data_IF_326195738746
#
_entry.id   IF_326195738746
#
_cell.length_a   1.000
_cell.length_b   1.000
_cell.length_c   1.000
_cell.angle_alpha   90.00
_cell.angle_beta   90.00
_cell.angle_gamma   90.00
#
_symmetry.space_group_name_H-M   'P 1'
#
loop_
_entity.id
_entity.type
_entity.pdbx_description
1 polymer ?
#
# COMPACT_ATOMS: atom_id res chain seq x y z
N UNK A 1 -67.76 44.61 -77.93
CA UNK A 1 -67.32 43.23 -77.78
C UNK A 1 -65.54 43.04 -77.10
N UNK A 2 -65.64 41.97 -75.89
CA UNK A 2 -64.61 42.50 -75.56
C UNK A 2 -63.61 41.69 -76.35
N UNK A 3 -61.82 42.25 -75.97
CA UNK A 3 -61.01 41.39 -75.41
C UNK A 3 -60.38 42.74 -74.53
N UNK A 4 -60.53 42.15 -73.43
CA UNK A 4 -59.77 42.59 -72.37
C UNK A 4 -58.58 42.24 -72.19
N UNK A 5 -57.19 43.50 -71.84
CA UNK A 5 -55.87 42.85 -71.94
C UNK A 5 -55.72 42.16 -70.57
N UNK A 6 -55.10 40.97 -71.19
CA UNK A 6 -54.66 40.91 -70.12
C UNK A 6 -53.36 40.96 -69.68
N UNK A 7 -52.84 41.37 -68.10
CA UNK A 7 -52.33 42.14 -67.29
C UNK A 7 -50.52 41.83 -67.33
N UNK A 8 -49.55 43.07 -68.16
CA UNK A 8 -48.46 43.24 -67.92
C UNK A 8 -48.27 43.30 -66.29
N UNK A 9 -47.47 42.62 -65.43
CA UNK A 9 -47.26 42.60 -63.92
C UNK A 9 -45.55 43.01 -64.26
N UNK A 10 -45.45 44.54 -64.28
CA UNK A 10 -44.69 45.65 -64.29
C UNK A 10 -43.81 46.21 -62.80
N UNK A 11 -42.63 45.29 -62.76
CA UNK A 11 -41.61 46.21 -62.17
C UNK A 11 -42.02 47.18 -60.82
N UNK A 12 -42.30 46.49 -59.59
CA UNK A 12 -41.92 46.76 -58.54
C UNK A 12 -41.52 45.92 -57.19
N UNK A 13 -40.60 45.95 -56.62
CA UNK A 13 -40.04 44.70 -55.84
C UNK A 13 -40.87 44.16 -54.54
N UNK A 14 -41.97 43.72 -54.54
CA UNK A 14 -42.55 42.95 -54.17
C UNK A 14 -43.29 41.71 -54.32
N UNK A 15 -43.22 40.43 -54.09
CA UNK A 15 -43.44 39.19 -54.46
C UNK A 15 -44.89 39.24 -54.82
N UNK A 16 -45.75 39.05 -55.94
CA UNK A 16 -47.00 38.69 -55.67
C UNK A 16 -47.21 37.34 -55.11
N UNK A 17 -48.12 37.35 -54.29
CA UNK A 17 -48.84 35.94 -53.15
C UNK A 17 -48.96 34.79 -53.88
N UNK A 18 -48.68 34.67 -55.14
CA UNK A 18 -49.10 33.72 -55.93
C UNK A 18 -47.55 32.39 -55.98
N UNK A 19 -46.28 33.28 -55.66
CA UNK A 19 -45.13 32.23 -55.81
C UNK A 19 -44.46 32.50 -54.14
N UNK A 20 -44.33 30.95 -53.52
CA UNK A 20 -43.82 31.08 -52.22
C UNK A 20 -42.47 31.65 -51.80
N UNK A 21 -41.59 31.50 -53.26
CA UNK A 21 -40.23 31.88 -52.92
C UNK A 21 -39.77 32.50 -54.39
N UNK A 22 -39.38 32.25 -55.49
CA UNK A 22 -38.78 33.27 -56.62
C UNK A 22 -40.04 32.96 -58.15
N UNK A 23 -40.81 33.88 -58.63
CA UNK A 23 -41.45 34.41 -59.95
C UNK A 23 -40.30 34.73 -60.64
N UNK A 24 -40.84 34.14 -62.01
CA UNK A 24 -40.01 34.96 -63.54
C UNK A 24 -41.52 34.69 -64.40
N UNK A 25 -41.37 35.69 -64.79
CA UNK A 25 -42.33 35.77 -66.31
C UNK A 25 -41.45 35.14 -67.01
N UNK A 26 -42.58 34.84 -67.88
CA UNK A 26 -42.65 34.03 -69.51
C UNK A 26 -43.31 34.58 -70.67
N UNK A 27 -43.75 34.65 -71.26
CA UNK A 27 -44.23 35.86 -72.78
C UNK A 27 -45.67 33.71 -72.66
N UNK A 28 -46.83 34.63 -72.07
CA UNK A 28 -48.09 34.15 -71.56
C UNK A 28 -48.21 33.57 -70.71
N UNK A 29 -47.46 33.73 -69.40
CA UNK A 29 -47.35 33.20 -68.00
C UNK A 29 -46.27 33.71 -67.47
N UNK A 30 -46.27 33.11 -66.12
CA UNK A 30 -45.00 33.08 -65.15
C UNK A 30 -44.83 31.99 -65.16
N UNK A 31 -43.60 31.29 -64.18
CA UNK A 31 -42.80 30.23 -63.42
C UNK A 31 -42.24 30.36 -62.16
N UNK A 32 -42.60 30.03 -61.18
CA UNK A 32 -41.80 29.55 -59.60
C UNK A 32 -41.25 28.52 -59.40
N UNK A 33 -39.91 28.98 -58.96
CA UNK A 33 -38.67 28.69 -58.75
C UNK A 33 -38.44 28.46 -57.27
N UNK A 34 -38.00 27.47 -56.47
CA UNK A 34 -37.18 27.67 -55.23
C UNK A 34 -35.72 27.66 -55.08
N UNK A 35 -35.89 28.24 -53.96
CA UNK A 35 -34.47 28.36 -53.62
C UNK A 35 -33.92 27.77 -53.44
N UNK A 36 -32.82 27.66 -53.29
CA UNK A 36 -31.83 26.65 -53.16
C UNK A 36 -31.91 25.68 -51.32
N UNK A 37 -32.12 24.24 -51.57
CA UNK A 37 -32.44 23.57 -50.68
C UNK A 37 -34.05 23.25 -50.44
N UNK A 38 -35.21 24.11 -51.11
CA UNK A 38 -36.31 23.84 -51.37
C UNK A 38 -36.80 22.94 -52.64
N UNK A 39 -38.00 22.32 -53.07
CA UNK A 39 -38.62 21.75 -54.02
C UNK A 39 -40.02 22.25 -54.21
N UNK A 40 -40.44 22.27 -55.29
CA UNK A 40 -41.59 23.12 -55.50
C UNK A 40 -42.76 21.54 -55.15
N UNK A 41 -43.93 21.87 -54.66
CA UNK A 41 -44.94 21.15 -54.28
C UNK A 41 -45.56 20.50 -55.99
N UNK A 42 -45.89 19.64 -56.23
CA UNK A 42 -46.52 18.80 -57.12
C UNK A 42 -48.31 18.99 -57.50
N UNK A 43 -48.75 20.25 -56.88
CA UNK A 43 -50.02 20.15 -56.55
C UNK A 43 -49.97 22.07 -57.54
N UNK A 44 -48.92 22.50 -58.45
CA UNK A 44 -49.25 23.60 -58.98
C UNK A 44 -49.68 24.79 -58.04
N UNK A 45 -49.34 24.37 -56.94
CA UNK A 45 -49.42 25.61 -56.01
C UNK A 45 -48.78 26.77 -55.45
N UNK A 46 -47.33 26.88 -56.69
CA UNK A 46 -46.23 27.72 -56.68
C UNK A 46 -45.73 27.64 -55.21
N UNK A 47 -46.10 26.87 -54.51
CA UNK A 47 -45.45 26.78 -52.83
C UNK A 47 -44.03 25.70 -53.06
N UNK A 48 -43.18 26.12 -51.83
CA UNK A 48 -41.88 25.12 -51.84
C UNK A 48 -41.79 24.68 -50.69
N UNK A 49 -41.38 23.66 -50.65
CA UNK A 49 -41.18 22.80 -49.55
C UNK A 49 -39.98 22.58 -49.36
N UNK A 50 -39.33 22.48 -47.80
CA UNK A 50 -37.98 22.09 -47.58
C UNK A 50 -37.32 20.95 -48.34
N UNK A 51 -36.36 20.76 -48.56
CA UNK A 51 -35.63 19.56 -48.95
C UNK A 51 -35.09 18.68 -47.38
N UNK A 52 -35.76 17.34 -47.25
CA UNK A 52 -34.79 16.81 -45.81
C UNK A 52 -33.88 15.98 -46.61
N UNK A 53 -33.04 16.80 -46.84
CA UNK A 53 -31.06 16.32 -47.26
C UNK A 53 -30.71 14.84 -46.27
N UNK A 54 -31.29 15.02 -44.94
CA UNK A 54 -30.88 13.59 -44.30
C UNK A 54 -32.06 12.09 -44.00
N UNK A 55 -33.00 12.53 -45.23
CA UNK A 55 -33.59 11.57 -45.43
C UNK A 55 -33.67 11.30 -46.85
N UNK A 56 -32.92 11.79 -47.65
CA UNK A 56 -32.27 11.50 -49.21
C UNK A 56 -30.75 11.15 -49.03
N UNK A 57 -30.58 10.31 -50.29
CA UNK A 57 -29.12 10.43 -50.40
C UNK A 57 -27.96 11.80 -50.47
N UNK A 58 -28.67 12.64 -49.77
CA UNK A 58 -27.84 13.92 -50.99
C UNK A 58 -27.24 14.51 -49.90
N UNK A 59 -27.62 14.06 -48.40
CA UNK A 59 -26.22 14.26 -47.36
C UNK A 59 -24.89 13.59 -47.11
N UNK A 60 -23.82 14.83 -47.26
CA UNK A 60 -22.72 14.49 -47.24
C UNK A 60 -22.47 14.31 -45.83
N UNK A 61 -22.76 13.95 -44.88
CA UNK A 61 -22.66 13.67 -44.00
C UNK A 61 -22.23 12.18 -43.20
N UNK A 62 -21.21 12.87 -42.37
CA UNK A 62 -20.16 11.33 -41.67
C UNK A 62 -21.11 10.70 -41.07
N UNK A 63 -21.93 11.12 -39.92
CA UNK A 63 -22.35 10.78 -38.85
C UNK A 63 -23.67 10.71 -38.68
N UNK A 64 -24.39 11.92 -38.51
CA UNK A 64 -25.14 12.67 -37.80
C UNK A 64 -25.63 13.64 -38.64
N UNK A 65 -26.90 13.19 -39.28
CA UNK A 65 -27.64 14.79 -40.19
C UNK A 65 -28.94 14.99 -39.62
N UNK A 66 -28.49 16.39 -38.94
CA UNK A 66 -29.97 17.16 -38.54
C UNK A 66 -30.31 18.24 -39.70
N UNK A 67 -31.40 17.87 -40.28
CA UNK A 67 -32.01 19.01 -41.57
C UNK A 67 -32.65 20.14 -40.94
N UNK A 68 -32.48 21.30 -41.49
CA UNK A 68 -33.10 22.27 -40.99
C UNK A 68 -33.41 23.21 -42.14
N UNK A 69 -34.10 24.26 -42.03
CA UNK A 69 -35.06 24.46 -43.21
C UNK A 69 -34.25 25.65 -44.06
N UNK A 70 -34.20 24.85 -45.77
CA UNK A 70 -33.58 25.11 -46.76
C UNK A 70 -31.83 24.65 -46.16
N UNK A 71 -31.59 23.68 -45.53
CA UNK A 71 -30.65 23.63 -45.56
C UNK A 71 -30.26 21.84 -44.24
N UNK A 72 -29.13 21.50 -44.60
CA UNK A 72 -28.93 20.44 -43.32
C UNK A 72 -27.29 20.84 -42.43
N UNK A 73 -27.36 20.67 -41.55
CA UNK A 73 -26.08 20.53 -40.43
C UNK A 73 -25.77 19.18 -39.97
N UNK A 74 -24.60 18.88 -40.15
CA UNK A 74 -23.54 17.66 -39.60
C UNK A 74 -23.48 17.94 -38.48
N UNK A 75 -23.30 16.99 -37.49
CA UNK A 75 -22.89 17.22 -36.04
C UNK A 75 -21.87 15.34 -35.89
N UNK A 76 -21.38 15.44 -34.40
CA UNK A 76 -20.58 14.05 -34.13
C UNK A 76 -20.83 13.40 -32.87
N UNK A 77 -20.51 12.43 -33.30
CA UNK A 77 -21.19 11.69 -31.75
C UNK A 77 -20.27 12.18 -30.69
N UNK A 78 -20.49 11.82 -29.52
CA UNK A 78 -19.02 12.23 -28.50
C UNK A 78 -17.85 11.45 -28.80
N UNK A 79 -16.83 12.57 -28.15
CA UNK A 79 -15.34 12.12 -28.29
C UNK A 79 -15.22 12.23 -30.19
N UNK A 80 -16.16 13.39 -30.98
CA UNK A 80 -15.39 13.18 -32.04
C UNK A 80 -15.65 14.64 -32.37
N UNK A 81 -15.10 15.57 -33.04
CA UNK A 81 -14.97 16.52 -33.82
C UNK A 81 -15.37 17.06 -35.10
N UNK A 82 -16.02 17.83 -35.06
CA UNK A 82 -16.38 18.24 -36.75
C UNK A 82 -15.14 18.67 -37.95
N UNK A 83 -14.62 18.06 -38.60
CA UNK A 83 -13.63 18.30 -39.09
C UNK A 83 -14.53 18.69 -40.79
N UNK A 84 -14.08 19.82 -41.35
CA UNK A 84 -14.42 20.52 -43.17
C UNK A 84 -16.07 20.42 -42.38
N UNK A 85 -17.03 20.46 -41.87
CA UNK A 85 -18.03 20.92 -42.24
C UNK A 85 -18.93 19.44 -42.17
N UNK A 86 -18.28 18.01 -42.90
CA UNK A 86 -19.02 16.73 -42.81
C UNK A 86 -18.62 15.35 -42.61
N UNK A 87 -17.27 15.72 -41.91
CA UNK A 87 -16.75 14.47 -41.25
C UNK A 87 -16.56 14.87 -39.91
N UNK A 88 -16.30 13.29 -39.25
CA UNK A 88 -15.99 13.35 -38.02
C UNK A 88 -14.57 12.62 -37.76
N UNK A 89 -13.61 13.66 -37.27
CA UNK A 89 -12.24 13.00 -36.62
C UNK A 89 -12.31 13.08 -34.84
N UNK A 90 -11.57 12.28 -35.22
CA UNK A 90 -11.37 11.79 -33.47
C UNK A 90 -10.80 12.66 -32.80
N UNK A 91 -11.39 12.96 -31.41
CA UNK A 91 -10.33 14.30 -30.30
C UNK A 91 -9.72 12.89 -29.76
N UNK A 92 -8.20 13.67 -29.91
CA UNK A 92 -6.71 12.89 -29.27
C UNK A 92 -6.91 14.19 -27.95
N UNK A 93 -7.74 13.19 -26.81
CA UNK A 93 -7.56 13.72 -25.28
C UNK A 93 -6.17 13.94 -24.63
N UNK A 94 -5.31 12.79 -25.53
CA UNK A 94 -3.95 12.48 -24.67
C UNK A 94 -3.11 14.06 -25.30
N UNK A 95 -3.11 14.68 -26.29
CA UNK A 95 -2.28 15.58 -27.26
C UNK A 95 -2.94 17.25 -26.59
N UNK A 96 -4.53 17.01 -26.41
CA UNK A 96 -5.44 18.09 -25.83
C UNK A 96 -5.08 18.76 -24.68
N UNK A 97 -5.06 17.64 -23.62
CA UNK A 97 -4.77 17.75 -22.19
C UNK A 97 -6.43 17.42 -21.16
N UNK A 98 -6.88 17.23 -22.30
CA UNK A 98 -8.56 16.94 -22.18
C UNK A 98 -8.26 15.72 -21.42
N UNK A 99 -7.83 14.88 -21.29
CA UNK A 99 -7.96 13.58 -20.37
C UNK A 99 -7.83 13.62 -19.02
N UNK A 100 -8.58 12.73 -18.27
CA UNK A 100 -8.36 12.80 -16.64
C UNK A 100 -7.72 11.78 -16.04
N UNK A 101 -6.36 11.56 -16.75
CA UNK A 101 -5.71 10.26 -15.88
C UNK A 101 -4.68 11.05 -14.94
N UNK A 102 -4.50 9.90 -14.12
CA UNK A 102 -3.62 10.01 -13.01
C UNK A 102 -1.77 10.20 -13.49
N UNK A 103 -1.55 11.25 -12.34
CA UNK A 103 -0.03 11.58 -12.34
C UNK A 103 0.79 10.35 -12.95
N UNK A 104 0.54 9.49 -12.46
CA UNK A 104 0.74 7.93 -12.78
C UNK A 104 0.56 6.95 -14.13
N UNK A 105 -0.37 7.53 -14.44
CA UNK A 105 -1.23 7.17 -15.76
C UNK A 105 -1.00 7.77 -17.28
N UNK A 106 -0.14 6.29 -18.02
CA UNK A 106 0.25 6.71 -19.83
C UNK A 106 -1.40 7.06 -20.35
N UNK A 107 -2.10 8.12 -20.58
CA UNK A 107 -2.92 8.20 -21.55
C UNK A 107 -3.08 7.82 -22.90
N UNK A 108 -3.55 6.71 -23.27
CA UNK A 108 -3.67 6.34 -24.76
C UNK A 108 -4.62 6.55 -25.35
N UNK A 109 -4.79 7.02 -26.08
CA UNK A 109 -5.76 7.66 -27.47
C UNK A 109 -6.57 6.54 -28.20
N UNK A 110 -8.16 6.46 -27.91
CA UNK A 110 -8.83 5.22 -28.76
C UNK A 110 -10.04 5.90 -29.37
N UNK A 111 -10.51 5.58 -30.37
CA UNK A 111 -11.29 6.02 -31.52
C UNK A 111 -13.04 6.37 -30.53
N UNK A 112 -12.77 7.71 -30.27
CA UNK A 112 -14.19 8.09 -29.45
C UNK A 112 -14.20 8.13 -27.85
N UNK A 113 -12.52 7.71 -27.51
CA UNK A 113 -12.32 8.12 -26.01
C UNK A 113 -11.13 8.18 -25.34
N UNK A 114 -10.60 7.63 -24.45
CA UNK A 114 -9.09 7.55 -24.33
C UNK A 114 -8.97 6.51 -23.04
N UNK A 115 -8.04 6.01 -22.96
CA UNK A 115 -7.87 4.78 -21.99
C UNK A 115 -6.38 5.26 -21.25
N UNK A 116 -6.58 5.63 -19.83
CA UNK A 116 -5.21 5.75 -18.39
C UNK A 116 -4.91 4.09 -18.11
N UNK A 117 -3.63 3.98 -19.13
CA UNK A 117 -3.16 2.76 -18.69
C UNK A 117 -2.25 2.94 -17.13
N UNK A 118 -2.35 2.59 -16.56
CA UNK A 118 -1.35 2.45 -14.96
C UNK A 118 -0.17 2.81 -14.92
N UNK A 119 0.85 3.32 -14.86
CA UNK A 119 2.47 3.23 -15.08
C UNK A 119 3.13 2.43 -14.36
N UNK A 120 3.73 1.07 -14.25
CA UNK A 120 3.77 0.30 -12.95
C UNK A 120 4.73 1.30 -12.39
N UNK A 121 4.93 1.03 -10.85
CA UNK A 121 5.67 1.80 -10.21
C UNK A 121 7.47 1.57 -10.21
N UNK A 122 8.38 2.42 -9.62
CA UNK A 122 9.67 2.18 -9.48
C UNK A 122 9.83 0.07 -8.86
N UNK A 123 10.49 -0.01 -9.63
CA UNK A 123 10.90 -1.45 -8.67
C UNK A 123 9.62 -3.09 -9.40
N UNK A 124 8.21 -2.13 -10.44
CA UNK A 124 7.55 -3.47 -10.98
C UNK A 124 7.58 -3.25 -11.96
N UNK A 125 7.67 -4.27 -12.54
CA UNK A 125 7.63 -4.95 -14.15
C UNK A 125 6.23 -4.84 -14.39
N UNK A 126 6.08 -4.10 -15.75
CA UNK A 126 4.40 -4.43 -16.47
C UNK A 126 4.52 -5.81 -17.35
N UNK A 127 3.12 -6.78 -16.88
CA UNK A 127 2.95 -7.68 -17.70
C UNK A 127 2.40 -7.60 -19.11
N UNK A 128 1.89 -8.56 -19.72
CA UNK A 128 1.45 -8.74 -21.22
C UNK A 128 0.01 -8.12 -20.85
N UNK A 129 -0.47 -8.93 -19.65
CA UNK A 129 -2.20 -8.51 -19.03
C UNK A 129 -2.37 -7.12 -18.65
N UNK A 130 -1.10 -6.35 -18.90
CA UNK A 130 -0.83 -4.74 -18.02
C UNK A 130 -1.07 -4.91 -16.08
N UNK A 131 -1.15 -5.74 -15.46
CA UNK A 131 -0.56 -6.28 -14.14
C UNK A 131 0.85 -5.80 -14.04
N UNK A 132 1.00 -5.08 -12.83
CA UNK A 132 2.76 -4.88 -12.06
C UNK A 132 2.94 -5.92 -11.46
N UNK A 133 3.73 -6.37 -11.51
CA UNK A 133 4.63 -7.64 -11.20
C UNK A 133 5.82 -7.24 -10.06
N UNK A 134 6.00 -7.26 -9.18
CA UNK A 134 7.42 -7.00 -8.58
C UNK A 134 8.58 -7.89 -9.00
N UNK A 135 9.89 -6.83 -9.45
CA UNK A 135 11.17 -7.05 -10.10
C UNK A 135 11.82 -7.38 -8.61
N UNK A 136 11.84 -8.90 -8.58
CA UNK A 136 12.77 -9.48 -7.50
C UNK A 136 14.19 -9.47 -7.88
N UNK A 137 14.91 -7.83 -7.27
CA UNK A 137 16.73 -7.63 -7.90
C UNK A 137 17.42 -8.46 -6.78
N UNK A 138 17.17 -9.65 -5.99
CA UNK A 138 17.61 -10.64 -5.58
C UNK A 138 17.78 -11.99 -6.09
N UNK A 139 16.95 -11.94 -6.91
CA UNK A 139 16.79 -13.28 -8.21
C UNK A 139 17.18 -12.55 -9.65
N UNK A 140 17.56 -11.47 -10.04
CA UNK A 140 18.04 -10.58 -11.49
C UNK A 140 19.13 -10.19 -11.03
N UNK A 141 19.97 -10.50 -10.05
CA UNK A 141 21.52 -9.89 -9.78
C UNK A 141 21.56 -7.80 -10.21
N UNK A 142 20.22 -7.72 -9.60
CA UNK A 142 20.11 -6.22 -9.62
C UNK A 142 19.98 -5.23 -9.15
N UNK A 143 20.71 -5.60 -7.48
CA UNK A 143 20.70 -4.89 -6.47
C UNK A 143 22.44 -5.01 -6.19
N UNK A 144 22.33 -3.45 -5.07
CA UNK A 144 23.94 -3.20 -4.81
C UNK A 144 23.90 -3.26 -3.89
N UNK A 145 23.74 -4.97 -3.11
CA UNK A 145 24.48 -5.05 -1.86
C UNK A 145 25.92 -5.89 -2.11
N UNK A 146 26.80 -5.29 -0.85
CA UNK A 146 27.88 -6.07 -0.89
C UNK A 146 28.11 -7.25 -0.60
N UNK A 147 28.90 -8.17 -0.66
CA UNK A 147 29.30 -9.63 -0.08
C UNK A 147 29.14 -10.06 0.92
N UNK A 148 29.14 -9.24 2.10
CA UNK A 148 28.69 -9.61 3.81
C UNK A 148 27.73 -9.24 3.79
N UNK A 149 26.83 -8.78 2.48
CA UNK A 149 24.92 -8.65 3.02
C UNK A 149 24.49 -9.46 2.33
N UNK A 150 23.16 -9.74 2.83
CA UNK A 150 21.82 -10.65 1.99
C UNK A 150 21.13 -9.96 1.62
N UNK A 151 20.87 -10.04 0.37
CA UNK A 151 19.64 -9.60 -0.33
C UNK A 151 18.22 -9.67 0.23
N UNK A 152 17.40 -8.99 0.46
CA UNK A 152 15.87 -9.18 1.00
C UNK A 152 15.42 -8.16 -0.32
N UNK A 153 14.35 -8.78 -0.59
CA UNK A 153 13.45 -8.86 -1.46
C UNK A 153 12.51 -8.09 -1.59
N UNK A 154 12.04 -6.85 -1.85
CA UNK A 154 10.65 -6.13 -1.15
C UNK A 154 9.24 -6.20 -2.41
N UNK A 155 8.32 -5.67 -1.79
CA UNK A 155 7.44 -4.90 -2.79
C UNK A 155 7.98 -3.77 -3.42
N UNK A 156 8.20 -3.65 -4.92
CA UNK A 156 8.71 -2.46 -5.81
C UNK A 156 9.91 -2.06 -5.03
N UNK A 157 10.95 -2.66 -4.62
CA UNK A 157 12.19 -2.34 -4.29
C UNK A 157 13.26 -3.94 -3.57
N UNK A 158 14.58 -3.53 -2.99
CA UNK A 158 15.00 -4.95 -1.92
C UNK A 158 15.91 -3.39 -0.99
N UNK A 159 16.36 -4.26 -0.10
CA UNK A 159 17.25 -4.11 1.01
C UNK A 159 18.08 -4.59 1.61
N UNK A 160 19.70 -4.22 1.63
CA UNK A 160 20.77 -5.47 1.90
C UNK A 160 20.97 -5.30 3.50
N UNK A 161 20.62 -6.76 4.10
CA UNK A 161 20.75 -6.85 5.67
C UNK A 161 22.11 -7.21 5.66
N UNK A 162 23.25 -7.14 6.53
CA UNK A 162 24.56 -7.69 7.09
C UNK A 162 24.31 -8.74 7.40
N UNK A 163 25.18 -9.44 6.83
CA UNK A 163 24.85 -11.16 7.28
C UNK A 163 25.41 -11.70 8.66
N UNK A 164 25.63 -12.50 9.45
CA UNK A 164 25.80 -12.62 11.07
C UNK A 164 27.47 -12.45 10.63
N UNK A 165 27.99 -11.57 12.33
CA UNK A 165 29.40 -11.35 12.49
C UNK A 165 29.35 -9.91 12.06
N UNK A 166 28.83 -9.05 11.37
CA UNK A 166 28.79 -7.90 10.72
C UNK A 166 27.85 -6.89 11.43
N UNK A 167 28.14 -5.14 11.62
CA UNK A 167 27.41 -4.66 11.90
C UNK A 167 27.25 -3.39 10.75
N UNK A 168 25.76 -3.12 11.22
CA UNK A 168 25.82 -1.82 10.06
C UNK A 168 26.08 -0.65 10.01
N UNK A 169 26.78 -0.03 9.80
CA UNK A 169 27.64 1.39 10.05
C UNK A 169 26.35 2.78 8.98
N UNK A 170 25.36 2.31 8.37
CA UNK A 170 24.45 3.03 8.31
C UNK A 170 24.03 2.48 6.53
N UNK A 171 22.53 3.47 5.56
CA UNK A 171 21.71 2.76 4.77
C UNK A 171 22.85 3.12 3.41
N UNK A 172 23.01 1.99 2.73
CA UNK A 172 23.76 1.60 1.86
C UNK A 172 25.29 1.48 1.78
N UNK A 173 25.93 1.32 3.30
CA UNK A 173 26.83 1.31 3.38
C UNK A 173 27.66 0.03 3.88
N UNK A 174 29.10 -0.56 3.27
CA UNK A 174 29.19 -1.78 3.61
C UNK A 174 28.94 -2.28 5.17
N UNK A 175 28.37 -3.56 5.43
CA UNK A 175 29.24 -3.75 7.00
C UNK A 175 30.17 -3.97 7.12
N UNK A 176 30.54 -3.43 8.63
CA UNK A 176 31.98 -3.85 9.26
C UNK A 176 31.95 -4.90 10.16
N UNK A 177 33.09 -5.48 10.09
CA UNK A 177 32.92 -6.88 11.08
C UNK A 177 32.29 -7.09 12.22
N UNK A 178 32.25 -7.33 13.19
CA UNK A 178 32.29 -7.52 14.60
C UNK A 178 33.56 -7.69 15.39
N UNK A 179 34.06 -7.14 15.58
CA UNK A 179 35.41 -7.60 16.59
C UNK A 179 34.43 -8.56 18.12
N UNK A 180 34.23 -9.50 17.43
CA UNK A 180 33.60 -9.79 18.83
C UNK A 180 35.14 -10.13 19.90
N UNK A 181 35.96 -10.87 19.88
CA UNK A 181 37.05 -10.70 20.76
C UNK A 181 37.66 -9.16 21.86
N UNK A 182 36.94 -8.37 21.22
CA UNK A 182 36.80 -6.80 22.02
C UNK A 182 35.55 -6.46 22.30
N UNK A 183 34.24 -7.11 21.73
CA UNK A 183 32.96 -6.52 22.21
C UNK A 183 32.23 -7.86 23.31
N UNK A 184 32.75 -8.60 23.10
CA UNK A 184 32.63 -9.67 24.08
C UNK A 184 33.51 -10.38 25.00
N UNK A 185 34.13 -10.08 26.14
CA UNK A 185 35.15 -10.15 26.83
C UNK A 185 34.84 -11.65 27.25
N UNK A 186 35.61 -12.65 27.42
CA UNK A 186 35.30 -13.97 28.03
C UNK A 186 34.41 -14.67 26.65
N UNK A 187 34.36 -14.68 25.40
CA UNK A 187 33.67 -15.73 24.60
C UNK A 187 34.37 -16.99 24.49
N UNK A 188 35.79 -17.03 24.46
CA UNK A 188 36.44 -18.13 24.69
C UNK A 188 37.01 -18.65 26.12
N UNK A 189 37.45 -19.82 25.91
CA UNK A 189 38.22 -20.44 27.24
C UNK A 189 39.62 -19.86 27.57
N UNK A 190 39.91 -19.56 26.54
CA UNK A 190 41.74 -19.42 27.02
C UNK A 190 41.76 -18.29 25.58
N UNK A 191 41.97 -18.46 24.72
CA UNK A 191 42.50 -17.06 23.89
C UNK A 191 41.27 -16.90 22.52
N UNK A 192 41.15 -15.53 22.35
CA UNK A 192 40.25 -15.37 21.22
C UNK A 192 41.09 -14.73 20.40
N UNK A 193 41.01 -15.08 18.63
CA UNK A 193 40.99 -14.41 17.75
C UNK A 193 40.19 -13.88 16.71
N UNK A 194 40.01 -12.69 16.20
CA UNK A 194 38.73 -11.94 15.60
C UNK A 194 39.09 -12.37 13.93
N UNK A 195 38.39 -12.57 13.31
CA UNK A 195 38.33 -12.85 11.79
C UNK A 195 37.13 -12.35 11.26
N UNK A 196 37.19 -12.10 9.77
CA UNK A 196 36.54 -11.45 9.13
C UNK A 196 35.17 -12.44 8.84
N UNK A 197 34.25 -11.88 9.63
CA UNK A 197 33.11 -12.39 9.49
C UNK A 197 32.38 -13.36 10.92
N UNK A 198 33.51 -13.77 11.31
CA UNK A 198 33.57 -15.04 12.76
C UNK A 198 34.47 -14.44 13.86
N UNK A 199 34.64 -15.18 14.91
CA UNK A 199 35.98 -15.41 15.34
C UNK A 199 36.47 -17.16 15.83
N UNK A 200 37.71 -16.98 16.27
CA UNK A 200 38.19 -18.17 16.50
C UNK A 200 39.33 -18.46 17.66
N UNK A 201 38.07 -19.36 18.48
CA UNK A 201 39.07 -19.69 19.76
C UNK A 201 40.33 -20.66 20.00
N UNK A 202 41.55 -19.72 20.45
CA UNK A 202 42.30 -20.71 20.56
C UNK A 202 42.91 -21.75 21.77
N UNK A 203 42.98 -22.67 21.93
CA UNK A 203 43.40 -23.89 23.17
C UNK A 203 44.79 -23.43 23.16
N UNK A 204 45.00 -23.99 24.57
CA UNK A 204 46.20 -24.52 25.04
C UNK A 204 47.10 -25.32 24.05
N UNK A 205 48.02 -25.30 24.30
CA UNK A 205 49.33 -26.78 24.07
C UNK A 205 48.26 -27.76 24.52
N UNK A 206 48.20 -29.21 23.99
CA UNK A 206 47.37 -30.42 24.49
C UNK A 206 46.29 -30.45 24.45
N UNK A 207 45.71 -29.11 24.25
CA UNK A 207 44.31 -29.33 24.31
C UNK A 207 43.95 -29.27 22.72
N UNK A 208 42.35 -29.60 22.74
CA UNK A 208 41.77 -29.53 21.59
C UNK A 208 40.56 -28.77 22.15
N UNK A 209 39.70 -27.93 21.09
CA UNK A 209 39.00 -27.49 21.01
C UNK A 209 37.27 -28.33 21.04
N UNK A 210 36.49 -27.78 22.06
CA UNK A 210 35.31 -28.77 22.09
C UNK A 210 34.07 -27.85 21.20
N UNK A 211 33.25 -29.42 21.22
CA UNK A 211 32.31 -29.00 19.86
C UNK A 211 31.50 -27.60 19.77
N UNK A 212 31.55 -26.74 20.90
CA UNK A 212 30.79 -25.92 20.62
C UNK A 212 32.01 -24.67 20.21
N UNK A 213 32.79 -25.17 19.62
CA UNK A 213 34.26 -23.78 19.34
C UNK A 213 34.25 -23.23 20.45
N UNK A 214 34.16 -23.29 21.50
CA UNK A 214 34.58 -22.08 22.52
C UNK A 214 35.67 -22.45 23.89
N UNK A 215 35.08 -23.75 23.96
CA UNK A 215 35.85 -24.10 24.54
C UNK A 215 36.96 -25.16 24.50
N UNK A 216 38.15 -25.51 25.54
CA UNK A 216 39.59 -26.64 25.64
C UNK A 216 39.15 -27.43 26.57
N UNK A 217 39.07 -28.42 25.77
CA UNK A 217 39.35 -29.94 26.78
C UNK A 217 41.10 -30.96 26.17
N UNK A 218 41.61 -31.27 27.28
CA UNK A 218 43.24 -31.74 26.84
C UNK A 218 42.80 -33.10 26.82
N UNK A 219 44.21 -33.83 26.83
CA UNK A 219 44.36 -34.81 26.29
C UNK A 219 45.02 -35.61 27.87
N UNK A 220 44.53 -36.00 28.61
CA UNK A 220 44.54 -36.16 30.50
C UNK A 220 43.81 -37.72 30.37
N UNK A 221 43.43 -37.89 29.77
CA UNK A 221 42.42 -39.36 29.31
C UNK A 221 42.92 -40.74 28.72
N UNK A 222 44.28 -40.84 28.16
CA UNK A 222 44.68 -41.65 27.23
C UNK A 222 46.12 -42.62 27.98
N UNK A 223 46.21 -43.22 29.13
CA UNK A 223 47.32 -43.74 29.04
C UNK A 223 46.45 -45.71 28.63
N UNK A 224 47.26 -46.51 28.53
CA UNK A 224 46.79 -48.04 28.20
C UNK A 224 47.16 -48.91 28.85
N UNK A 225 46.54 -49.69 29.56
CA UNK A 225 46.71 -51.15 29.98
C UNK A 225 45.07 -51.14 30.20
N UNK A 226 45.28 -52.97 29.57
CA UNK A 226 44.25 -54.23 30.13
C UNK A 226 43.40 -54.33 29.04
N UNK A 227 43.52 -55.53 28.20
CA UNK A 227 42.17 -55.75 27.21
C UNK A 227 40.99 -56.77 27.90
N UNK A 228 40.10 -55.77 28.69
CA UNK A 228 38.56 -56.73 29.11
C UNK A 228 37.82 -56.03 28.06
N UNK A 229 37.29 -57.23 27.04
CA UNK A 229 36.34 -57.53 26.80
C UNK A 229 34.85 -57.12 27.54
N UNK A 230 34.77 -55.63 27.78
CA UNK A 230 32.96 -55.34 27.70
C UNK A 230 33.29 -54.13 27.02
N UNK A 231 31.78 -54.25 25.50
CA UNK A 231 31.44 -53.59 25.15
C UNK A 231 30.62 -52.43 26.05
N UNK A 232 31.17 -51.20 26.31
CA UNK A 232 30.70 -50.45 26.62
C UNK A 232 29.51 -49.87 26.07
N UNK A 233 28.38 -50.03 26.66
CA UNK A 233 27.07 -49.17 25.94
C UNK A 233 27.54 -47.97 25.97
N UNK A 234 27.28 -47.35 24.79
CA UNK A 234 27.47 -45.80 24.82
C UNK A 234 26.06 -45.47 25.16
N UNK A 235 25.44 -44.56 26.32
CA UNK A 235 24.53 -43.84 27.15
C UNK A 235 23.41 -43.51 25.74
N UNK A 236 22.27 -43.45 25.81
CA UNK A 236 21.40 -42.45 24.85
C UNK A 236 21.60 -41.12 24.79
N UNK A 237 21.52 -40.73 23.66
CA UNK A 237 21.66 -39.03 23.62
C UNK A 237 20.93 -38.05 24.66
N UNK A 238 21.43 -37.63 25.33
CA UNK A 238 20.89 -36.66 27.09
C UNK A 238 21.34 -37.43 27.92
N UNK A 239 22.48 -38.54 27.73
CA UNK A 239 22.63 -39.22 29.42
C UNK A 239 23.97 -39.22 29.48
N UNK A 240 24.51 -39.25 30.45
CA UNK A 240 26.01 -39.53 30.75
C UNK A 240 26.19 -40.89 31.45
N UNK A 241 27.91 -41.47 31.16
CA UNK A 241 28.05 -42.48 32.09
C UNK A 241 28.75 -42.42 33.47
N UNK A 242 28.15 -43.25 34.46
CA UNK A 242 28.96 -42.92 35.55
C UNK A 242 29.45 -44.40 35.55
N UNK A 243 31.04 -44.06 35.66
CA UNK A 243 31.92 -45.47 35.73
C UNK A 243 31.96 -46.19 36.96
N UNK A 244 31.22 -45.53 37.82
CA UNK A 244 31.33 -46.79 39.48
C UNK A 244 29.93 -48.02 38.92
N UNK A 245 28.64 -47.42 38.20
CA UNK A 245 28.07 -48.32 38.36
C UNK A 245 27.47 -49.01 37.04
N UNK A 246 28.14 -48.87 36.03
CA UNK A 246 27.94 -48.71 34.57
C UNK A 246 26.19 -48.77 34.01
N UNK A 247 25.97 -47.16 34.86
CA UNK A 247 24.25 -47.33 34.72
C UNK A 247 24.63 -45.26 33.76
N UNK A 248 23.70 -45.03 33.12
CA UNK A 248 23.90 -44.05 32.41
C UNK A 248 22.41 -43.24 33.47
N UNK A 249 23.28 -42.18 33.79
CA UNK A 249 22.07 -41.10 34.56
C UNK A 249 21.64 -39.32 33.38
N UNK A 250 20.83 -39.05 33.76
CA UNK A 250 20.21 -38.08 32.88
C UNK A 250 21.05 -36.91 33.12
N UNK A 251 21.74 -36.08 31.88
CA UNK A 251 22.40 -34.95 32.00
C UNK A 251 21.03 -33.86 31.76
N UNK A 252 21.00 -33.01 33.25
CA UNK A 252 20.33 -32.04 33.82
C UNK A 252 20.42 -30.87 32.76
N UNK A 253 19.87 -30.24 31.64
CA UNK A 253 20.36 -29.31 30.54
C UNK A 253 20.21 -27.96 31.80
N UNK A 254 19.04 -28.11 31.64
CA UNK A 254 19.05 -27.30 32.70
C UNK A 254 19.41 -26.35 33.93
N UNK A 255 20.61 -27.14 34.28
CA UNK A 255 21.60 -26.60 35.54
C UNK A 255 22.77 -26.32 34.62
N UNK A 256 23.03 -27.39 33.84
CA UNK A 256 24.62 -27.49 32.72
C UNK A 256 24.62 -26.62 31.78
N UNK A 257 23.60 -26.40 30.62
CA UNK A 257 23.40 -24.97 29.90
C UNK A 257 22.73 -23.96 30.34
N UNK A 258 23.11 -23.02 30.84
CA UNK A 258 22.50 -21.31 31.49
C UNK A 258 22.44 -20.78 30.25
N UNK A 259 21.37 -20.75 30.06
CA UNK A 259 20.29 -20.22 28.16
C UNK A 259 19.77 -20.72 27.60
N UNK A 260 19.60 -22.35 28.08
CA UNK A 260 18.89 -23.15 26.78
C UNK A 260 17.62 -23.27 26.17
N UNK A 261 16.52 -22.43 27.61
CA UNK A 261 15.74 -22.46 27.35
C UNK A 261 15.58 -20.51 27.68
N UNK A 262 14.41 -19.97 26.59
CA UNK A 262 14.50 -18.12 26.62
C UNK A 262 14.01 -17.85 28.36
N UNK A 263 12.66 -19.33 28.60
CA UNK A 263 12.17 -19.03 29.96
C UNK A 263 12.63 -19.84 30.93
N UNK A 264 11.34 -20.87 31.30
CA UNK A 264 11.52 -22.13 32.38
C UNK A 264 12.13 -23.08 32.03
N UNK A 265 12.91 -23.83 32.10
CA UNK A 265 13.49 -25.27 32.07
C UNK A 265 13.11 -26.25 32.47
N UNK A 266 12.27 -27.43 32.13
CA UNK A 266 12.02 -28.74 33.01
C UNK A 266 13.14 -29.79 32.32
N UNK A 267 13.66 -30.34 33.34
CA UNK A 267 14.66 -31.87 33.01
C UNK A 267 13.70 -32.84 32.54
N UNK A 268 13.74 -33.70 31.43
CA UNK A 268 13.24 -34.81 31.54
C UNK A 268 14.28 -36.19 31.11
N UNK A 269 13.99 -37.28 31.25
CA UNK A 269 15.15 -38.23 30.81
C UNK A 269 15.15 -38.37 29.71
N UNK A 270 16.76 -38.08 29.28
CA UNK A 270 17.39 -38.05 28.29
C UNK A 270 17.19 -37.00 26.96
N UNK A 271 16.53 -35.47 27.76
CA UNK A 271 16.43 -34.44 27.10
C UNK A 271 15.86 -33.44 28.05
N UNK A 272 15.54 -32.03 27.44
CA UNK A 272 14.75 -30.90 28.44
C UNK A 272 13.88 -30.99 27.54
N UNK A 273 12.72 -29.76 27.80
CA UNK A 273 11.97 -28.95 27.20
C UNK A 273 11.59 -27.66 27.82
N UNK A 274 10.89 -26.55 26.88
CA UNK A 274 11.38 -25.63 27.51
C UNK A 274 9.93 -24.90 27.66
N UNK A 275 9.29 -24.39 28.67
CA UNK A 275 7.57 -23.80 29.08
C UNK A 275 8.35 -22.62 28.88
N UNK A 276 7.09 -21.95 28.49
CA UNK A 276 6.78 -20.39 28.28
C UNK A 276 5.70 -20.05 29.35
N UNK A 277 6.05 -18.45 29.66
CA UNK A 277 4.96 -17.60 30.16
C UNK A 277 3.76 -18.02 29.83
N UNK A 278 2.46 -17.68 30.64
CA UNK A 278 1.43 -17.57 30.52
C UNK A 278 1.13 -16.63 29.03
N UNK A 279 -0.04 -16.76 27.83
CA UNK A 279 0.33 -15.62 26.72
C UNK A 279 1.43 -16.41 25.61
N UNK A 280 2.08 -16.95 25.38
CA UNK A 280 3.39 -17.30 24.72
C UNK A 280 3.23 -18.89 24.59
N UNK A 281 3.41 -19.43 23.47
CA UNK A 281 3.70 -20.90 22.88
C UNK A 281 5.55 -21.00 22.69
N UNK A 282 5.76 -21.90 22.68
CA UNK A 282 7.22 -22.42 22.30
C UNK A 282 7.49 -21.86 20.84
N UNK A 283 8.30 -22.04 20.53
CA UNK A 283 8.96 -21.58 19.24
C UNK A 283 8.92 -22.69 18.47
N UNK A 284 9.60 -22.89 16.96
CA UNK A 284 9.51 -23.97 16.15
C UNK A 284 11.27 -24.63 16.72
N UNK A 285 11.98 -23.93 17.05
CA UNK A 285 13.44 -24.19 17.51
C UNK A 285 13.22 -24.99 19.36
N UNK A 286 12.07 -25.15 19.87
CA UNK A 286 11.42 -26.07 21.05
C UNK A 286 12.31 -25.21 22.14
N UNK A 287 13.13 -23.67 22.09
CA UNK A 287 13.65 -23.21 23.20
C UNK A 287 12.98 -21.83 23.46
N UNK A 288 12.67 -21.09 22.23
CA UNK A 288 11.97 -19.51 22.18
C UNK A 288 11.00 -19.41 22.32
N UNK A 289 10.19 -18.56 22.86
CA UNK A 289 9.21 -17.95 23.22
C UNK A 289 8.42 -17.03 22.58
N UNK A 290 7.00 -17.48 21.69
CA UNK A 290 6.56 -16.82 20.66
C UNK A 290 4.98 -16.08 21.42
N UNK A 291 5.03 -15.01 21.27
CA UNK A 291 3.57 -14.42 21.58
C UNK A 291 2.49 -15.06 20.67
N UNK A 292 1.60 -15.55 21.44
CA UNK A 292 0.24 -15.90 21.46
C UNK A 292 -0.51 -14.55 20.27
N UNK A 293 -0.98 -15.34 19.28
CA UNK A 293 -1.88 -13.63 18.60
C UNK A 293 -3.74 -14.41 19.34
N UNK A 294 -4.19 -14.10 20.70
CA UNK A 294 -5.42 -14.52 21.25
C UNK A 294 -6.40 -13.74 20.27
N UNK A 295 -6.56 -12.50 19.85
CA UNK A 295 -7.71 -12.21 18.52
C UNK A 295 -7.58 -12.98 17.72
N UNK A 296 -6.57 -13.63 16.62
CA UNK A 296 -6.54 -14.79 15.67
C UNK A 296 -6.55 -15.88 16.23
N UNK A 297 -5.71 -16.37 16.80
CA UNK A 297 -5.97 -17.71 17.03
C UNK A 297 -7.30 -18.08 17.85
N UNK A 298 -8.02 -17.46 19.03
CA UNK A 298 -8.56 -17.51 19.84
C UNK A 298 -10.47 -16.96 19.29
N UNK A 299 -9.99 -16.43 18.13
CA UNK A 299 -10.73 -15.56 17.38
C UNK A 299 -12.07 -14.61 18.32
N UNK A 300 -11.19 -13.93 19.03
CA UNK A 300 -11.86 -13.26 20.42
C UNK A 300 -12.97 -12.27 19.88
N UNK A 301 -13.98 -12.18 19.56
CA UNK A 301 -15.15 -10.80 19.62
C UNK A 301 -15.59 -10.48 20.83
N UNK A 302 -14.54 -8.92 20.94
CA UNK A 302 -15.08 -8.23 22.20
C UNK A 302 -16.09 -6.97 22.21
N UNK A 303 -17.03 -7.80 21.31
CA UNK A 303 -18.99 -6.87 20.94
C UNK A 303 -18.75 -5.35 20.50
N UNK A 304 -19.96 -4.61 20.81
CA UNK A 304 -20.01 -3.72 19.69
C UNK A 304 -18.89 -2.68 20.26
N UNK A 305 -18.72 -1.59 19.24
CA UNK A 305 -17.35 -0.85 19.59
C UNK A 305 -16.46 -0.74 19.46
N UNK A 306 -15.84 -2.09 20.27
CA UNK A 306 -14.82 -2.97 20.77
C UNK A 306 -13.84 -3.69 19.41
N UNK A 307 -12.46 -3.50 20.21
CA UNK A 307 -11.75 -3.76 18.81
C UNK A 307 -10.40 -4.92 19.63
N UNK A 308 -10.28 -6.17 19.08
CA UNK A 308 -9.25 -7.05 19.98
C UNK A 308 -8.03 -6.47 19.90
N UNK A 309 -6.95 -5.93 20.99
CA UNK A 309 -5.68 -5.75 20.36
C UNK A 309 -5.16 -6.79 21.38
N UNK A 310 -4.03 -7.53 20.29
CA UNK A 310 -2.97 -8.63 20.63
C UNK A 310 -1.69 -7.77 21.53
N UNK A 311 -1.69 -7.87 22.44
CA UNK A 311 -0.38 -7.65 23.56
C UNK A 311 0.77 -8.68 23.44
N UNK A 312 2.02 -8.10 24.03
CA UNK A 312 2.54 -9.55 24.24
C UNK A 312 2.75 -9.92 25.00
N UNK A 313 2.04 -10.78 25.24
CA UNK A 313 1.77 -12.06 26.61
C UNK A 313 0.32 -12.16 27.08
N UNK A 314 -1.05 -11.00 26.04
CA UNK A 314 -1.98 -10.97 26.57
C UNK A 314 -2.84 -10.24 25.43
N UNK A 315 -3.99 -10.21 25.76
CA UNK A 315 -5.04 -9.33 24.70
C UNK A 315 -6.07 -8.51 25.59
N UNK A 316 -6.00 -7.45 25.07
CA UNK A 316 -6.95 -6.08 25.78
C UNK A 316 -8.41 -5.70 24.58
N UNK A 317 -9.69 -5.96 25.34
CA UNK A 317 -10.42 -5.47 24.20
C UNK A 317 -10.38 -3.70 24.81
N UNK A 318 -9.75 -2.67 23.42
CA UNK A 318 -9.99 -1.80 23.13
C UNK A 318 -11.07 -1.01 22.93
N UNK A 319 -11.73 0.19 23.72
CA UNK A 319 -13.13 0.70 23.31
C UNK A 319 -12.79 1.22 22.44
N UNK A 320 -13.71 1.37 20.50
CA UNK A 320 -13.37 2.33 19.93
C UNK A 320 -14.67 2.45 19.44
N UNK A 321 -15.53 3.53 20.34
CA UNK A 321 -16.69 4.07 19.79
C UNK A 321 -16.07 5.04 18.95
N UNK A 322 -17.09 5.48 18.04
CA UNK A 322 -17.05 6.20 16.63
C UNK A 322 -17.71 7.73 17.48
N UNK A 323 -17.20 8.85 17.73
CA UNK A 323 -18.02 10.16 18.26
C UNK A 323 -19.21 10.34 17.51
N UNK A 324 -20.18 10.63 18.32
CA UNK A 324 -21.31 10.77 18.20
C UNK A 324 -21.91 11.18 16.89
N UNK A 325 -21.13 11.83 15.89
CA UNK A 325 -21.33 12.74 14.10
C UNK A 325 -20.63 11.73 13.43
N UNK A 326 -19.61 10.50 13.88
CA UNK A 326 -19.12 9.51 12.77
C UNK A 326 -19.57 8.40 13.06
N UNK A 327 -20.10 7.76 11.62
CA UNK A 327 -20.58 6.67 11.94
C UNK A 327 -19.55 4.93 11.29
N UNK A 328 -19.36 4.45 12.13
CA UNK A 328 -18.68 3.41 11.50
C UNK A 328 -18.37 2.56 10.04
N UNK A 329 -17.68 2.73 9.02
CA UNK A 329 -17.43 2.06 7.95
C UNK A 329 -17.29 1.02 7.76
N UNK A 330 -18.33 -0.18 7.56
CA UNK A 330 -17.93 -1.26 7.96
C UNK A 330 -16.95 -2.19 6.88
N UNK A 331 -16.64 -1.45 5.60
CA UNK A 331 -15.89 -1.95 4.97
C UNK A 331 -14.45 -1.91 6.01
N UNK A 332 -13.56 -0.35 5.57
CA UNK A 332 -12.92 -0.03 6.29
C UNK A 332 -12.23 0.08 7.78
N UNK A 333 -13.98 -0.34 8.27
CA UNK A 333 -13.59 -0.73 10.34
C UNK A 333 -13.53 1.32 10.50
N UNK A 334 -13.05 2.05 9.64
CA UNK A 334 -12.96 3.68 10.12
C UNK A 334 -14.28 4.49 10.44
N UNK A 335 -14.23 5.29 11.53
CA UNK A 335 -14.97 6.06 12.10
C UNK A 335 -14.63 7.30 10.83
N UNK A 336 -16.15 7.47 10.24
CA UNK A 336 -16.38 8.87 9.15
C UNK A 336 -17.49 9.16 9.57
N UNK A 337 -17.75 10.88 9.63
CA UNK A 337 -18.63 11.71 9.83
C UNK A 337 -19.87 11.42 8.60
N UNK A 338 -20.54 11.61 9.50
CA UNK A 338 -22.02 11.00 8.70
C UNK A 338 -22.55 12.67 8.70
N UNK A 339 -22.91 13.38 7.32
CA UNK A 339 -23.75 14.20 7.01
C UNK A 339 -25.33 14.12 6.61
N UNK A 340 -25.70 13.32 7.73
CA UNK A 340 -27.54 12.85 7.34
C UNK A 340 -28.31 13.30 8.56
N UNK A 341 -28.53 14.22 8.14
CA UNK A 341 -29.88 14.75 8.48
C UNK A 341 -30.55 15.83 7.42
N UNK A 342 -31.15 16.05 6.99
CA UNK A 342 -32.03 17.05 5.69
C UNK A 342 -32.55 18.24 6.33
N UNK A 343 -32.22 18.07 7.67
CA UNK A 343 -33.20 19.33 8.49
C UNK A 343 -32.24 19.92 9.50
N UNK A 344 -30.95 19.25 9.55
CA UNK A 344 -29.91 20.08 10.14
C UNK A 344 -28.66 20.76 8.94
N UNK A 345 -28.50 21.78 8.80
CA UNK A 345 -27.59 22.06 7.89
C UNK A 345 -26.12 21.38 8.41
N UNK A 346 -25.31 20.77 8.04
CA UNK A 346 -23.98 20.55 8.36
C UNK A 346 -23.20 21.86 9.09
N UNK A 347 -22.76 22.09 10.51
CA UNK A 347 -22.05 23.04 10.54
C UNK A 347 -20.91 23.71 8.95
N UNK A 348 -21.12 24.41 8.80
CA UNK A 348 -20.14 25.18 7.60
C UNK A 348 -18.69 25.25 7.90
N UNK A 349 -18.07 24.30 8.92
CA UNK A 349 -17.16 24.55 9.30
C UNK A 349 -16.78 22.70 9.13
N UNK A 350 -18.02 21.51 8.50
CA UNK A 350 -17.69 20.04 7.91
C UNK A 350 -17.19 20.28 6.81
N UNK A 351 -16.30 20.80 6.66
CA UNK A 351 -15.57 21.28 5.03
C UNK A 351 -14.53 19.66 4.72
N UNK A 352 -14.92 19.04 5.25
CA UNK A 352 -13.28 18.11 5.02
C UNK A 352 -14.20 16.53 5.54
N UNK A 353 -13.51 15.81 4.69
CA UNK A 353 -13.42 13.94 5.52
C UNK A 353 -12.44 14.14 6.49
N UNK A 354 -12.94 14.14 7.59
CA UNK A 354 -12.38 13.75 8.38
C UNK A 354 -12.78 12.15 8.69
N UNK A 355 -11.37 11.41 8.80
CA UNK A 355 -11.64 10.17 9.21
C UNK A 355 -11.15 9.73 10.35
N UNK A 356 -11.31 9.10 11.58
CA UNK A 356 -10.91 8.46 12.39
C UNK A 356 -10.35 7.21 12.82
N UNK A 357 -9.18 7.02 12.88
CA UNK A 357 -8.30 5.57 12.77
C UNK A 357 -7.52 5.16 13.38
N UNK A 358 -8.00 3.65 14.15
CA UNK A 358 -7.30 3.41 15.29
C UNK A 358 -6.28 2.19 14.89
N UNK A 359 -4.87 2.60 15.60
CA UNK A 359 -3.87 2.05 15.19
C UNK A 359 -3.75 1.35 16.60
N UNK A 360 -2.75 -0.39 16.77
CA UNK A 360 -1.85 -0.58 17.66
C UNK A 360 -0.79 -1.33 17.23
N UNK A 361 -0.16 -1.25 19.10
CA UNK A 361 1.22 -1.59 18.55
C UNK A 361 1.95 -2.19 19.25
N UNK A 362 2.43 -3.78 19.90
CA UNK A 362 3.08 -4.50 20.86
C UNK A 362 4.64 -4.34 20.92
N UNK A 363 5.09 -4.02 22.08
CA UNK A 363 6.34 -4.08 21.99
C UNK A 363 7.33 -4.92 23.46
N UNK A 364 8.39 -5.45 22.95
CA UNK A 364 9.19 -5.82 24.28
C UNK A 364 9.27 -4.54 25.28
N UNK A 365 9.57 -5.08 26.58
CA UNK A 365 10.33 -4.37 27.22
C UNK A 365 11.65 -3.63 26.72
N UNK A 366 11.96 -2.62 27.26
CA UNK A 366 13.63 -2.06 26.73
C UNK A 366 13.09 -1.65 25.48
N UNK A 367 12.26 -1.37 24.69
CA UNK A 367 12.48 -0.56 23.43
C UNK A 367 13.49 0.57 23.42
N UNK A 368 14.13 0.98 22.52
CA UNK A 368 15.25 1.76 22.35
C UNK A 368 15.21 2.83 22.40
N UNK A 369 15.77 4.08 22.99
CA UNK A 369 15.33 5.30 22.26
C UNK A 369 15.90 5.43 20.86
N UNK A 370 15.17 6.65 19.96
CA UNK A 370 15.16 6.97 18.50
C UNK A 370 15.06 6.17 17.67
N UNK A 371 14.20 4.92 18.54
CA UNK A 371 13.68 3.59 17.15
C UNK A 371 12.26 4.34 16.86
N UNK A 372 12.32 3.92 15.46
CA UNK A 372 11.29 3.78 14.63
C UNK A 372 9.65 3.34 15.33
N UNK A 373 8.91 3.60 15.87
CA UNK A 373 7.56 3.20 16.51
C UNK A 373 6.54 2.81 15.19
N UNK A 374 5.89 3.60 14.40
CA UNK A 374 5.35 3.57 13.59
C UNK A 374 5.14 4.32 12.83
N UNK A 375 5.17 4.55 10.93
CA UNK A 375 5.06 4.96 9.88
C UNK A 375 3.12 5.46 9.84
N UNK A 376 3.18 6.54 10.20
CA UNK A 376 1.71 6.59 9.86
C UNK A 376 1.23 7.52 8.27
N UNK A 377 0.63 6.92 7.48
CA UNK A 377 0.22 7.77 6.04
C UNK A 377 -1.36 7.78 6.15
N UNK A 378 -1.33 8.87 6.00
CA UNK A 378 -3.16 9.13 5.50
C UNK A 378 -3.57 8.64 4.05
N UNK A 379 -5.00 7.97 3.65
CA UNK A 379 -5.41 7.63 2.87
C UNK A 379 -6.56 8.76 2.37
N UNK A 380 -7.12 9.24 1.33
CA UNK A 380 -8.38 9.23 0.88
C UNK A 380 -9.51 8.58 0.97
N UNK A 381 -10.52 8.60 0.62
CA UNK A 381 -11.77 7.41 0.35
C UNK A 381 -11.14 6.63 -1.26
N UNK A 382 -10.43 6.70 -1.69
CA UNK A 382 -10.49 6.27 -3.23
C UNK A 382 -9.03 5.31 -2.65
N UNK A 383 -8.16 4.89 -1.60
CA UNK A 383 -7.13 4.74 -0.83
C UNK A 383 -5.53 5.32 -1.41
N UNK A 384 -6.17 6.12 -1.97
CA UNK A 384 -4.75 6.85 -3.13
C UNK A 384 -3.97 7.84 -1.33
N UNK A 385 -2.51 7.72 -1.47
CA UNK A 385 -1.85 8.03 -0.57
C UNK A 385 -1.83 9.62 -0.76
N UNK A 386 -2.08 10.10 0.50
CA UNK A 386 -2.26 11.83 0.73
C UNK A 386 -1.11 12.39 1.34
N UNK A 387 -0.76 13.99 0.63
CA UNK A 387 0.51 14.64 1.54
C UNK A 387 0.07 15.08 2.54
N UNK A 388 0.36 14.93 3.83
CA UNK A 388 -0.17 15.44 4.64
C UNK A 388 0.91 15.29 5.62
N UNK A 389 0.74 16.99 6.02
CA UNK A 389 1.28 17.47 7.31
C UNK A 389 0.81 16.96 8.93
N UNK A 390 1.68 16.36 9.41
CA UNK A 390 1.57 15.48 10.75
C UNK A 390 1.43 16.03 11.99
N UNK A 391 0.89 16.32 13.23
CA UNK A 391 1.16 16.72 14.45
C UNK A 391 0.77 15.89 15.56
N UNK A 392 1.29 16.03 16.79
CA UNK A 392 0.07 15.53 17.51
C UNK A 392 -0.18 16.29 18.10
N UNK A 393 -1.37 15.56 18.36
CA UNK A 393 -2.87 16.85 19.05
C UNK A 393 -3.10 16.08 20.55
N UNK A 394 -2.58 14.85 20.64
CA UNK A 394 -2.53 14.88 22.01
C UNK A 394 -1.05 13.57 23.13
N UNK A 395 -0.47 13.96 23.48
CA UNK A 395 0.73 13.14 24.14
C UNK A 395 0.45 12.30 25.38
N UNK A 396 0.82 11.19 25.35
CA UNK A 396 0.62 10.17 26.95
C UNK A 396 1.11 10.83 27.77
N UNK A 397 0.73 11.28 28.95
CA UNK A 397 1.13 12.21 30.25
C UNK A 397 2.43 11.33 30.69
N UNK A 398 2.91 10.31 30.52
CA UNK A 398 4.03 9.00 31.42
C UNK A 398 5.22 9.53 30.35
N UNK A 399 4.87 9.97 29.22
CA UNK A 399 6.05 9.93 28.24
C UNK A 399 5.78 10.96 26.97
N UNK A 400 7.14 11.62 26.55
CA UNK A 400 7.13 12.26 25.21
C UNK A 400 7.19 11.61 24.26
N UNK A 401 6.04 11.12 23.41
CA UNK A 401 6.84 10.79 22.02
C UNK A 401 6.92 11.78 20.38
N UNK A 402 7.57 11.77 19.89
CA UNK A 402 8.24 13.01 19.26
C UNK A 402 7.50 11.95 17.82
N UNK A 403 7.43 13.33 16.68
CA UNK A 403 6.94 12.85 15.23
C UNK A 403 7.70 13.37 14.13
N UNK A 404 8.69 12.97 13.56
CA UNK A 404 9.03 13.59 12.33
C UNK A 404 8.72 13.19 10.67
N UNK A 405 8.80 13.85 10.09
CA UNK A 405 8.10 13.82 8.59
C UNK A 405 8.82 13.21 7.90
N UNK A 406 8.42 12.28 7.01
CA UNK A 406 9.30 11.08 5.74
C UNK A 406 8.33 11.18 4.27
N UNK A 407 8.35 11.47 3.57
CA UNK A 407 8.12 11.82 2.29
C UNK A 407 6.58 11.42 2.37
N UNK A 408 5.92 13.28 3.20
CA UNK A 408 4.59 12.97 3.35
C UNK A 408 3.62 11.81 3.96
N UNK A 409 4.74 11.20 5.03
CA UNK A 409 4.16 9.82 6.07
C UNK A 409 4.32 10.83 7.33
N UNK A 410 4.36 10.43 8.85
CA UNK A 410 4.87 11.01 9.80
C UNK A 410 5.31 10.17 10.69
N UNK A 411 6.46 9.88 10.95
CA UNK A 411 7.28 8.47 11.71
C UNK A 411 6.94 8.82 13.53
N UNK A 412 6.54 8.03 14.04
CA UNK A 412 6.22 8.46 15.69
C UNK A 412 7.64 7.46 16.22
N UNK A 413 8.00 7.89 17.42
CA UNK A 413 9.65 7.61 17.75
C UNK A 413 9.39 8.15 19.09
N UNK A 414 10.30 7.93 20.14
CA UNK A 414 10.73 8.18 21.57
C UNK A 414 11.68 8.91 21.80
N UNK A 415 12.13 9.95 22.41
CA UNK A 415 13.48 10.03 22.86
C UNK A 415 14.30 8.92 24.07
N UNK A 416 13.39 8.52 24.62
CA UNK A 416 13.66 7.75 25.95
C UNK A 416 13.12 6.11 25.67
N UNK A 417 13.86 4.90 26.22
CA UNK A 417 13.82 3.93 26.23
C UNK A 417 11.79 3.47 26.77
N UNK A 418 11.22 2.76 26.01
CA UNK A 418 10.20 2.32 26.77
C UNK A 418 10.32 1.02 27.54
N UNK A 419 10.48 1.43 28.82
CA UNK A 419 11.04 -0.11 29.80
C UNK A 419 9.62 -0.14 30.76
N UNK A 420 8.96 0.55 30.94
CA UNK A 420 7.83 0.42 31.74
C UNK A 420 6.92 -0.34 31.11
N UNK A 421 5.92 -1.16 31.68
CA UNK A 421 4.63 -2.26 31.47
C UNK A 421 3.87 -1.86 31.78
N UNK A 422 3.40 -1.01 30.53
CA UNK A 422 2.36 0.05 30.43
C UNK A 422 1.70 -0.16 29.00
N UNK A 423 0.62 0.72 28.95
CA UNK A 423 -0.16 0.93 27.69
C UNK A 423 -0.26 2.03 27.24
N UNK A 424 0.23 2.82 26.23
CA UNK A 424 0.08 4.39 26.33
C UNK A 424 -0.61 4.55 25.17
N UNK A 425 -1.08 6.10 25.21
CA UNK A 425 -1.80 6.55 23.94
C UNK A 425 -1.50 7.52 23.58
N UNK A 426 -1.46 8.28 22.42
CA UNK A 426 -1.28 9.31 21.20
C UNK A 426 -2.28 9.20 20.30
N UNK A 427 -2.26 10.29 20.05
CA UNK A 427 -3.22 11.12 19.39
C UNK A 427 -2.83 12.04 17.95
N UNK A 428 -2.43 11.46 16.86
CA UNK A 428 -2.02 12.06 15.82
C UNK A 428 -3.24 12.46 14.99
N UNK A 429 -2.88 14.28 14.40
CA UNK A 429 -3.95 14.42 13.48
C UNK A 429 -2.75 14.67 12.28
N UNK A 430 -3.32 14.11 10.75
CA UNK A 430 -2.83 14.26 9.75
C UNK A 430 -3.16 15.54 8.50
N UNK A 431 -3.19 15.94 8.31
CA UNK A 431 -3.80 17.60 7.77
C UNK A 431 -2.98 17.70 6.38
N UNK A 432 -3.86 16.71 5.22
CA UNK A 432 -3.90 17.06 3.43
C UNK A 432 -4.53 18.34 3.03
N UNK A 433 -3.79 19.20 2.46
CA UNK A 433 -4.18 20.32 1.82
C UNK A 433 -4.30 20.83 0.28
N UNK A 434 -5.26 21.09 -0.38
CA UNK A 434 -5.05 21.13 -1.49
C UNK A 434 -3.68 21.60 -2.56
N UNK A 435 -3.37 21.53 -4.11
CA UNK A 435 -2.56 21.79 -4.73
C UNK A 435 -1.65 23.41 -4.08
N UNK A 436 -2.71 24.05 -4.18
CA UNK A 436 -2.74 25.31 -4.24
C UNK A 436 -2.20 25.91 -2.24
N UNK A 437 -2.42 24.71 -1.62
CA UNK A 437 -2.35 25.09 -0.02
C UNK A 437 -3.25 25.90 0.60
N UNK A 438 -4.20 26.46 0.12
CA UNK A 438 -4.64 27.37 0.82
C UNK A 438 -6.08 26.96 1.41
N UNK A 439 -6.48 25.73 1.35
CA UNK A 439 -7.70 25.08 1.88
C UNK A 439 -7.39 23.59 2.05
N UNK A 440 -7.49 23.11 3.27
CA UNK A 440 -7.32 21.38 3.48
C UNK A 440 -8.83 20.89 3.20
N UNK A 441 -8.15 19.48 2.84
CA UNK A 441 -9.35 18.85 2.06
C UNK A 441 -9.64 17.58 2.58
N UNK A 442 -8.26 17.06 3.46
CA UNK A 442 -8.34 15.66 4.07
C UNK A 442 -7.84 15.96 5.62
N UNK A 443 -8.41 15.17 6.49
CA UNK A 443 -8.24 15.43 7.75
C UNK A 443 -8.08 14.06 8.48
N UNK A 444 -6.74 13.26 8.94
CA UNK A 444 -7.47 12.42 9.30
C UNK A 444 -6.48 11.78 10.90
N UNK A 445 -7.19 11.56 11.67
CA UNK A 445 -6.85 11.50 13.30
C UNK A 445 -6.41 9.92 13.05
N UNK A 446 -5.31 9.83 13.73
CA UNK A 446 -4.29 8.39 14.58
C UNK A 446 -4.75 8.33 15.65
N UNK A 447 -5.68 7.68 16.44
CA UNK A 447 -5.40 7.23 18.15
C UNK A 447 -4.46 5.96 17.60
N UNK A 448 -3.38 6.15 18.62
CA UNK A 448 -2.25 4.97 18.65
C UNK A 448 -2.11 4.18 19.95
N UNK A 449 -2.41 2.91 20.10
CA UNK A 449 -2.13 2.64 21.22
C UNK A 449 -0.74 1.38 21.40
N UNK A 450 0.17 1.64 22.18
CA UNK A 450 1.26 0.92 22.23
C UNK A 450 1.45 0.29 23.55
N UNK A 451 1.21 -0.85 23.60
CA UNK A 451 1.58 -1.89 24.87
C UNK A 451 3.00 -2.14 24.95
N UNK A 452 3.61 -1.91 25.81
CA UNK A 452 5.00 -2.26 26.43
C UNK A 452 5.02 -3.67 27.12
N UNK A 453 5.22 -4.78 26.45
CA UNK A 453 5.42 -5.66 27.45
C UNK A 453 6.33 -6.16 28.96
N UNK A 454 5.89 -6.89 29.60
CA UNK A 454 7.11 -7.03 31.17
C UNK A 454 8.09 -7.50 30.59
N UNK A 455 8.23 -8.32 29.56
CA UNK A 455 9.74 -8.93 28.86
C UNK A 455 10.51 -8.18 28.08
N UNK A 456 11.71 -8.39 28.30
CA UNK A 456 12.45 -7.76 27.13
C UNK A 456 12.70 -9.20 25.93
N UNK A 457 12.79 -9.10 24.90
CA UNK A 457 12.92 -9.37 23.71
C UNK A 457 12.55 -11.05 23.75
#
# INVERSE_FOLDING_TARGET
>A
MNVGDGMDVSSDGETPEVCGHNCQNIPGGYTCTCSEGFQLKTDNSGRCTDVNECRTDQSSCSHICRNTIGSYTCACPAGFRLYRKFFCEDIDECRGGGHECGIDQDCINTRGSYQCKTRCSLGLQQQADGSCTDINECLTNQHRCYSNQRCINTEGSYYCQCQHGYRSTGPGQPCLDIDECREFPGICSYRCWNTNGDFECICPPGQKQLADRKSCAGLEFLEPSQPSRFKRQACPVGMRHVPTWNKCIDINECLEDVGVCQHNCTNTVGSFHCRCPLGYKVARDGRKCTDINECIEQNIQCGDERMCFNQRGDFSCIDTPCPRTYRRDPLTNHCVLECVDSTIPCPPYAKFADVIEFRTLALPSGFLAHQDLIRLTAYDHQNVKLFSNFTIIENDPKIDFHLRPDEGSGIVFTLQPLVERTTYKIKVSARSHDDNRNSLRYQTTFIIHISVSAYPY
#
